data_IF_589979301219
#
_entry.id   IF_589979301219
#
_cell.length_a   1.000
_cell.length_b   1.000
_cell.length_c   1.000
_cell.angle_alpha   90.00
_cell.angle_beta   90.00
_cell.angle_gamma   90.00
#
_symmetry.space_group_name_H-M   'P 1'
#
loop_
_entity.id
_entity.type
_entity.pdbx_description
1 polymer ?
#
# COMPACT_ATOMS: atom_id res chain seq x y z
N UNK A 1 4.78 6.39 -14.93
CA UNK A 1 4.35 7.20 -13.29
C UNK A 1 5.11 8.51 -12.90
N UNK A 2 4.26 9.51 -12.41
CA UNK A 2 5.15 10.72 -11.83
C UNK A 2 4.34 10.31 -10.02
N UNK A 3 5.94 10.36 -9.69
CA UNK A 3 6.04 9.99 -8.15
C UNK A 3 6.59 11.25 -7.16
N UNK A 4 5.74 11.29 -6.25
CA UNK A 4 5.65 12.64 -5.49
C UNK A 4 5.12 12.33 -3.47
N UNK A 5 6.84 12.16 -3.43
CA UNK A 5 7.18 11.75 -1.97
C UNK A 5 7.03 12.62 -1.17
N UNK A 6 5.64 13.12 -0.94
CA UNK A 6 4.95 14.57 0.42
C UNK A 6 4.90 13.55 1.41
N UNK A 7 4.96 12.01 1.71
CA UNK A 7 4.40 11.55 3.11
C UNK A 7 6.16 11.71 3.29
N UNK A 8 6.84 10.69 2.48
CA UNK A 8 8.62 10.39 2.53
C UNK A 8 9.34 11.81 3.01
N UNK A 9 8.81 13.38 2.57
CA UNK A 9 9.57 14.55 3.37
C UNK A 9 9.32 14.69 4.37
N UNK A 10 7.91 14.30 5.68
CA UNK A 10 7.59 14.52 6.74
C UNK A 10 8.89 13.65 7.85
N UNK A 11 8.47 14.20 8.84
CA UNK A 11 9.37 14.12 10.44
C UNK A 11 9.64 12.47 10.43
N UNK A 12 10.69 11.93 9.98
CA UNK A 12 10.70 10.57 10.37
C UNK A 12 10.50 9.80 11.40
N UNK A 13 10.01 10.39 12.50
CA UNK A 13 8.61 9.94 13.29
C UNK A 13 7.46 9.30 13.37
N UNK A 14 7.18 9.47 11.74
CA UNK A 14 5.71 9.50 11.28
C UNK A 14 5.49 8.65 10.53
N UNK A 15 7.03 8.08 10.40
CA UNK A 15 6.70 6.43 9.40
C UNK A 15 8.36 5.50 9.43
N UNK A 16 7.95 4.54 9.31
CA UNK A 16 9.26 3.23 9.21
C UNK A 16 9.57 3.18 7.63
N UNK A 17 10.34 3.29 7.30
CA UNK A 17 10.69 2.33 5.69
C UNK A 17 11.39 1.25 5.83
N UNK A 18 10.57 0.37 4.84
CA UNK A 18 11.21 -1.00 4.87
C UNK A 18 10.42 -1.63 4.28
N UNK A 19 10.78 -2.36 3.23
CA UNK A 19 10.75 -3.43 2.21
C UNK A 19 9.59 -4.50 2.69
N UNK A 20 8.33 -4.55 1.38
CA UNK A 20 7.56 -5.88 2.03
C UNK A 20 7.99 -6.83 2.10
N UNK A 21 7.24 -8.03 2.45
CA UNK A 21 7.53 -9.57 2.98
C UNK A 21 6.70 -10.00 2.14
N UNK A 22 7.66 -10.16 0.67
CA UNK A 22 6.98 -10.95 -0.52
C UNK A 22 6.00 -12.36 -0.38
N UNK A 23 4.64 -12.26 -1.01
CA UNK A 23 3.88 -13.47 -0.89
C UNK A 23 4.64 -14.39 -2.11
N UNK A 24 4.64 -15.61 -1.37
CA UNK A 24 5.23 -16.77 -1.78
C UNK A 24 4.07 -17.34 -2.80
N UNK A 25 4.21 -17.58 -3.95
CA UNK A 25 3.21 -17.79 -5.11
C UNK A 25 2.32 -17.32 -5.35
N UNK A 26 2.36 -16.18 -5.56
CA UNK A 26 1.49 -15.16 -5.88
C UNK A 26 1.03 -15.44 -6.92
N UNK A 27 -0.76 -15.58 -7.21
CA UNK A 27 -1.25 -15.62 -8.56
C UNK A 27 -2.43 -14.67 -9.07
N UNK A 28 -2.11 -13.97 -10.03
CA UNK A 28 -3.23 -12.92 -10.23
C UNK A 28 -4.58 -13.27 -9.98
N UNK A 29 -5.26 -12.49 -9.23
CA UNK A 29 -6.78 -11.93 -9.10
C UNK A 29 -7.44 -11.38 -10.38
N UNK A 30 -7.66 -10.39 -9.83
CA UNK A 30 -8.50 -8.94 -10.26
C UNK A 30 -7.22 -8.16 -10.75
N UNK A 31 -7.33 -7.21 -12.03
CA UNK A 31 -6.36 -6.26 -12.01
C UNK A 31 -7.58 -5.31 -12.92
N UNK A 32 -7.56 -4.31 -12.55
CA UNK A 32 -8.58 -2.81 -12.83
C UNK A 32 -7.82 -2.01 -13.58
N UNK A 33 -8.31 -2.48 -14.94
CA UNK A 33 -6.87 -1.96 -16.20
C UNK A 33 -7.23 -0.26 -16.54
N UNK A 34 -8.92 0.09 -16.17
CA UNK A 34 -8.96 1.32 -16.09
C UNK A 34 -8.57 2.29 -15.31
N UNK A 35 -8.30 2.02 -13.87
CA UNK A 35 -7.84 2.81 -12.77
C UNK A 35 -6.20 2.93 -12.67
N UNK A 36 -5.64 1.54 -13.33
CA UNK A 36 -4.00 1.62 -13.67
C UNK A 36 -3.58 2.29 -14.73
N UNK A 37 -4.45 3.19 -16.24
CA UNK A 37 -5.21 4.00 -16.98
C UNK A 37 -5.13 5.15 -16.22
N UNK A 38 -5.67 5.52 -15.42
CA UNK A 38 -6.26 6.71 -14.63
C UNK A 38 -5.01 6.90 -14.06
N UNK A 39 -4.19 5.93 -13.23
CA UNK A 39 -3.35 6.29 -12.84
C UNK A 39 -1.67 6.40 -13.46
N UNK A 40 -1.71 6.72 -14.88
CA UNK A 40 -0.66 6.34 -15.53
C UNK A 40 0.57 5.26 -15.06
N UNK A 41 -0.33 4.02 -14.99
CA UNK A 41 0.66 2.91 -15.54
C UNK A 41 1.52 2.96 -16.45
N UNK A 42 2.74 2.39 -16.23
CA UNK A 42 2.94 2.03 -17.47
C UNK A 42 2.92 0.84 -18.05
N UNK A 43 3.32 0.32 -19.35
CA UNK A 43 3.30 -0.85 -19.91
C UNK A 43 3.83 -2.11 -19.20
N UNK A 44 4.45 -1.87 -18.80
CA UNK A 44 5.35 -2.19 -17.97
C UNK A 44 5.46 -2.37 -16.31
N UNK A 45 5.06 -1.43 -15.81
CA UNK A 45 4.09 -1.77 -14.41
C UNK A 45 2.74 -2.43 -14.16
N UNK A 46 1.92 -2.31 -15.72
CA UNK A 46 0.91 -3.56 -16.13
C UNK A 46 1.31 -4.92 -16.08
N UNK A 47 2.15 -4.84 -17.14
CA UNK A 47 2.80 -6.39 -17.32
C UNK A 47 3.29 -6.99 -15.77
N UNK A 48 3.96 -6.08 -14.99
CA UNK A 48 4.24 -6.75 -13.62
C UNK A 48 3.17 -6.46 -12.38
N UNK A 49 2.07 -6.23 -12.64
CA UNK A 49 1.57 -5.84 -11.47
C UNK A 49 1.09 -6.88 -10.78
N UNK A 50 1.40 -8.27 -10.55
CA UNK A 50 1.47 -9.55 -9.92
C UNK A 50 2.66 -9.48 -9.26
N UNK A 51 3.76 -8.64 -9.26
CA UNK A 51 4.96 -9.15 -8.32
C UNK A 51 4.61 -7.54 -7.63
N UNK A 52 4.17 -6.50 -8.46
CA UNK A 52 3.91 -5.11 -7.22
C UNK A 52 3.61 -5.28 -6.25
N UNK A 53 2.19 -6.31 -6.79
CA UNK A 53 0.48 -6.38 -5.63
C UNK A 53 1.08 -7.39 -4.51
N UNK A 54 1.91 -8.27 -4.82
CA UNK A 54 2.50 -9.37 -4.00
C UNK A 54 3.94 -8.86 -3.52
N UNK A 55 4.45 -7.67 -3.92
CA UNK A 55 5.54 -7.14 -2.87
C UNK A 55 6.88 -7.27 -3.14
N UNK A 56 6.87 -8.67 -4.64
CA UNK A 56 7.91 -9.00 -5.01
C UNK A 56 8.89 -7.87 -5.12
N UNK A 57 7.89 -6.95 -6.42
CA UNK A 57 8.69 -5.50 -7.00
C UNK A 57 8.41 -4.23 -6.51
N UNK A 58 9.09 -3.57 -5.94
CA UNK A 58 9.00 -1.90 -5.54
C UNK A 58 9.25 -1.37 -6.65
N UNK A 59 8.58 0.16 -6.47
CA UNK A 59 9.01 1.19 -7.44
C UNK A 59 10.76 1.93 -6.75
N UNK A 60 11.43 1.87 -7.77
CA UNK A 60 12.56 2.99 -7.27
C UNK A 60 12.69 3.99 -6.50
N UNK A 61 11.53 4.56 -7.31
CA UNK A 61 11.48 6.18 -6.79
C UNK A 61 10.83 6.48 -5.59
N UNK A 62 10.17 5.65 -4.90
CA UNK A 62 9.69 5.73 -3.91
C UNK A 62 9.71 4.52 -2.57
N UNK A 63 10.68 4.55 -1.66
CA UNK A 63 10.68 3.31 -0.48
C UNK A 63 9.90 3.30 -0.28
N UNK A 64 9.34 2.12 -0.32
CA UNK A 64 8.06 1.70 0.32
C UNK A 64 8.01 2.26 2.50
N UNK A 65 7.27 2.34 2.43
CA UNK A 65 7.03 2.73 4.35
C UNK A 65 5.63 2.55 4.68
N UNK A 66 6.10 2.08 5.93
CA UNK A 66 4.89 2.36 7.14
C UNK A 66 4.27 3.73 7.95
N UNK A 67 3.01 3.79 7.73
CA UNK A 67 2.67 5.25 8.46
C UNK A 67 2.34 5.07 9.94
N UNK A 68 2.46 6.12 10.80
CA UNK A 68 2.25 6.38 11.99
C UNK A 68 1.43 7.37 11.95
N UNK A 69 0.31 6.80 13.05
CA UNK A 69 -0.87 7.92 12.98
C UNK A 69 -1.11 8.08 14.66
N UNK A 70 -2.17 8.56 14.98
CA UNK A 70 -3.41 8.49 16.33
C UNK A 70 -5.21 8.62 15.56
N UNK A 71 -5.41 7.59 16.59
CA UNK A 71 -7.11 8.10 16.21
C UNK A 71 -8.43 6.88 17.00
N UNK A 72 -8.81 6.87 17.22
CA UNK A 72 -10.00 6.17 17.73
C UNK A 72 -10.45 4.29 17.13
N UNK A 73 -10.21 3.58 18.29
CA UNK A 73 -9.87 2.50 17.72
C UNK A 73 -10.69 1.68 18.44
N UNK A 74 -11.94 0.63 18.41
CA UNK A 74 -12.88 0.34 19.40
C UNK A 74 -13.43 1.14 20.62
N UNK A 75 -13.92 2.75 19.90
CA UNK A 75 -14.35 3.67 21.17
C UNK A 75 -13.21 4.15 21.63
N UNK A 76 -11.91 3.41 22.03
CA UNK A 76 -11.11 4.42 22.94
C UNK A 76 -10.50 5.01 21.73
N UNK A 77 -9.46 5.95 22.19
CA UNK A 77 -8.54 6.67 21.85
C UNK A 77 -7.33 6.14 21.60
N UNK A 78 -6.55 6.07 20.90
CA UNK A 78 -5.17 5.64 20.53
C UNK A 78 -4.11 6.34 20.27
N UNK A 79 -3.01 6.74 20.93
CA UNK A 79 -1.85 8.07 20.81
C UNK A 79 -1.08 7.32 20.01
N UNK A 80 -1.17 6.45 19.64
CA UNK A 80 -0.26 5.78 18.76
C UNK A 80 -0.90 4.33 17.90
N UNK A 81 -0.90 4.85 16.68
CA UNK A 81 -1.31 3.71 15.84
C UNK A 81 -0.24 3.68 14.69
N UNK A 82 -0.35 2.55 13.37
CA UNK A 82 0.91 2.40 12.51
C UNK A 82 0.08 1.11 11.35
N UNK A 83 0.63 1.46 10.12
CA UNK A 83 0.34 0.26 9.44
C UNK A 83 0.51 -0.97 10.01
N UNK A 84 0.22 -1.44 10.25
CA UNK A 84 0.41 -3.23 11.09
C UNK A 84 0.26 -4.16 10.09
N UNK A 85 -0.39 -3.70 9.12
CA UNK A 85 0.03 -5.11 7.90
C UNK A 85 -0.23 -4.30 6.31
N UNK A 86 -0.02 -2.82 5.86
CA UNK A 86 0.22 -2.52 4.82
C UNK A 86 1.43 -1.66 4.82
N UNK A 87 2.15 -1.23 3.58
CA UNK A 87 2.98 -0.29 3.35
C UNK A 87 2.17 0.85 2.13
N UNK A 88 2.51 2.10 2.38
CA UNK A 88 2.68 3.01 1.39
C UNK A 88 3.75 2.37 0.32
N UNK A 89 3.20 2.23 -1.10
CA UNK A 89 4.14 1.60 -2.13
C UNK A 89 4.75 2.96 -2.85
N UNK A 90 3.72 3.62 -2.71
CA UNK A 90 4.08 4.70 -3.71
C UNK A 90 2.92 6.02 -3.82
N UNK A 91 3.16 7.06 -4.01
CA UNK A 91 2.68 8.19 -3.85
C UNK A 91 2.59 9.06 -5.63
N UNK A 92 1.73 8.70 -6.15
CA UNK A 92 1.55 9.12 -7.21
C UNK A 92 0.25 10.58 -7.89
N UNK A 93 1.11 10.76 -8.97
CA UNK A 93 0.04 11.75 -9.73
C UNK A 93 -0.51 11.22 -10.85
N UNK A 94 -2.48 11.21 -10.77
CA UNK A 94 -3.31 10.91 -11.83
C UNK A 94 -3.15 11.91 -12.89
N UNK A 95 -3.78 11.48 -13.78
CA UNK A 95 -4.31 12.02 -15.17
C UNK A 95 -4.75 13.77 -14.87
N UNK A 96 -5.43 13.83 -13.44
CA UNK A 96 -5.92 15.08 -13.49
C UNK A 96 -5.15 15.46 -12.07
N UNK A 97 -3.78 15.44 -12.03
CA UNK A 97 -2.81 16.00 -11.34
C UNK A 97 -3.00 16.17 -9.79
N UNK A 98 -3.84 14.82 -9.18
CA UNK A 98 -4.12 14.69 -8.26
C UNK A 98 -3.16 13.76 -7.82
N UNK A 99 -2.68 13.75 -6.23
CA UNK A 99 -1.89 12.97 -5.85
C UNK A 99 -2.66 11.82 -4.67
N UNK A 100 -2.44 10.45 -5.47
CA UNK A 100 -2.32 9.38 -5.10
C UNK A 100 -1.72 7.80 -4.29
N UNK A 101 -1.81 7.79 -2.84
CA UNK A 101 -1.13 6.87 -2.59
C UNK A 101 -1.61 5.54 -3.00
N UNK A 102 -0.89 4.82 -3.51
CA UNK A 102 -0.91 3.45 -3.56
C UNK A 102 -0.37 2.75 -1.95
N UNK A 103 -1.47 1.82 -1.75
CA UNK A 103 -1.22 1.15 -0.18
C UNK A 103 -1.31 -0.13 -0.70
N UNK A 104 -0.11 -0.96 -0.22
CA UNK A 104 -0.17 -2.59 -0.32
C UNK A 104 -0.89 -2.79 1.11
N UNK A 105 -2.11 -4.03 1.02
CA UNK A 105 -2.27 -4.67 2.35
C UNK A 105 -1.72 -5.64 2.27
N UNK A 106 -1.62 -6.34 3.38
CA UNK A 106 -1.01 -7.77 3.80
C UNK A 106 0.43 -7.73 3.30
N UNK A 107 1.29 -6.58 3.32
CA UNK A 107 2.63 -6.39 3.05
C UNK A 107 3.77 -7.48 3.97
N UNK A 108 3.05 -7.88 4.97
CA UNK A 108 4.04 -8.40 5.89
C UNK A 108 4.25 -7.91 7.07
N UNK A 109 5.05 -8.38 8.17
CA UNK A 109 4.66 -7.55 9.32
C UNK A 109 5.93 -6.15 9.24
N UNK A 110 5.27 -5.22 10.05
CA UNK A 110 5.50 -4.05 10.61
C UNK A 110 6.22 -3.72 11.81
N UNK A 111 7.00 -2.57 12.47
CA UNK A 111 7.09 -2.34 13.75
C UNK A 111 5.29 -1.79 14.35
N UNK A 112 4.36 -1.93 13.33
CA UNK A 112 3.22 -1.50 14.19
C UNK A 112 2.32 -2.62 14.18
N UNK A 113 2.63 -4.31 13.64
CA UNK A 113 2.02 -5.15 13.35
C UNK A 113 0.88 -5.62 14.87
N UNK A 114 2.00 -5.17 16.01
CA UNK A 114 1.66 -6.17 17.43
C UNK A 114 2.40 -6.97 17.48
N UNK A 115 1.38 -7.96 17.41
CA UNK A 115 1.34 -9.46 17.33
C UNK A 115 1.20 -10.30 16.18
N UNK A 116 0.73 -9.24 15.40
CA UNK A 116 -0.21 -9.96 14.27
C UNK A 116 0.95 -10.26 13.02
N UNK A 117 0.61 -11.04 12.11
CA UNK A 117 1.30 -11.79 10.86
C UNK A 117 1.79 -10.86 9.73
N UNK A 118 1.13 -9.88 10.00
CA UNK A 118 1.17 -8.70 8.62
C UNK A 118 0.15 -8.92 7.52
N UNK A 119 -0.19 -10.30 8.07
CA UNK A 119 -0.67 -10.55 6.16
C UNK A 119 -2.32 -10.25 6.21
N UNK A 120 -3.05 -9.99 5.19
CA UNK A 120 -4.40 -9.70 5.15
C UNK A 120 -5.49 -11.72 4.43
N UNK A 121 -6.32 -11.48 5.57
CA UNK A 121 -7.29 -12.66 4.99
C UNK A 121 -7.65 -12.18 3.66
N UNK A 122 -7.84 -13.22 2.60
CA UNK A 122 -8.72 -13.08 1.46
C UNK A 122 -10.05 -12.71 1.52
N UNK A 123 -11.11 -13.64 2.52
CA UNK A 123 -12.30 -12.61 2.60
C UNK A 123 -12.57 -11.15 2.72
N UNK A 124 -11.76 -10.91 4.07
CA UNK A 124 -11.42 -9.38 3.94
C UNK A 124 -10.44 -8.31 2.72
N UNK A 125 -9.68 -9.35 1.92
CA UNK A 125 -9.63 -8.03 0.84
C UNK A 125 -10.74 -8.06 -0.09
N UNK A 126 -11.51 -9.18 -0.69
CA UNK A 126 -12.38 -9.33 -1.41
C UNK A 126 -13.28 -8.70 -0.88
N UNK A 127 -14.09 -8.05 0.01
CA UNK A 127 -14.95 -7.34 0.45
C UNK A 127 -14.66 -5.94 0.14
N UNK A 128 -13.16 -5.77 0.82
CA UNK A 128 -12.78 -4.04 0.65
C UNK A 128 -12.73 -3.52 -0.66
N UNK A 129 -12.39 -4.75 -1.84
CA UNK A 129 -12.39 -4.60 -3.07
C UNK A 129 -13.88 -4.43 -3.71
N UNK A 130 -14.70 -4.84 -3.28
CA UNK A 130 -16.12 -4.84 -3.89
C UNK A 130 -16.61 -3.39 -3.63
N UNK A 131 -16.09 -3.00 -1.99
CA UNK A 131 -16.65 -2.21 -1.47
C UNK A 131 -15.92 -0.85 -1.99
N UNK A 132 -15.11 -0.52 -2.66
CA UNK A 132 -14.31 0.37 -3.43
C UNK A 132 -14.61 0.24 -4.36
N UNK A 133 -15.51 -0.30 -5.15
CA UNK A 133 -16.06 -0.59 -6.62
C UNK A 133 -17.91 0.05 -6.67
N UNK A 134 -18.07 -0.04 -5.24
CA UNK A 134 -19.90 0.80 -4.71
C UNK A 134 -19.74 1.88 -5.54
#
# INVERSE_FOLDING_TARGET
MHFNSRYASLNAKLYHQQQPVPLRGANAGHFNEALADELQWSDEDKANWVEICSGQKTFAEFPPLAMVYAGHQFGQWAGQLGDGRGLLIGQILNQHGQTIDLHLKGAGPTPYSRMGDGRAVLRSVIREYLAGHA
#
